data_IF_151883503545
#
_entry.id   IF_151883503545
#
_cell.length_a   1.000
_cell.length_b   1.000
_cell.length_c   1.000
_cell.angle_alpha   90.00
_cell.angle_beta   90.00
_cell.angle_gamma   90.00
#
_symmetry.space_group_name_H-M   'P 1'
#
loop_
_entity.id
_entity.type
_entity.pdbx_description
1 polymer ?
#
# COMPACT_ATOMS: atom_id res chain seq x y z
N UNK A 1 -2.55 -21.85 -19.15
CA UNK A 1 -1.56 -21.31 -19.16
C UNK A 1 -1.15 -19.72 -18.87
N UNK A 2 -1.66 -19.42 -19.14
CA UNK A 2 -1.30 -17.90 -18.52
C UNK A 2 -1.20 -17.51 -17.41
N UNK A 3 -2.09 -18.36 -16.08
CA UNK A 3 -1.70 -18.28 -14.87
C UNK A 3 -0.50 -18.53 -14.24
N UNK A 4 0.71 -19.64 -14.75
CA UNK A 4 1.79 -20.11 -14.57
C UNK A 4 2.46 -18.88 -15.35
N UNK A 5 2.54 -18.05 -16.24
CA UNK A 5 3.33 -17.21 -16.71
C UNK A 5 3.43 -16.30 -15.23
N UNK A 6 1.69 -15.52 -15.33
CA UNK A 6 1.49 -14.44 -14.65
C UNK A 6 2.54 -14.92 -12.73
N UNK A 7 2.03 -15.96 -12.73
CA UNK A 7 2.74 -16.33 -11.17
C UNK A 7 4.20 -16.28 -11.17
N UNK A 8 5.18 -16.83 -12.08
CA UNK A 8 6.24 -16.38 -12.20
C UNK A 8 6.93 -15.16 -12.45
N UNK A 9 6.15 -14.65 -13.09
CA UNK A 9 5.98 -12.99 -12.78
C UNK A 9 6.34 -11.98 -11.31
N UNK A 10 5.24 -12.36 -10.61
CA UNK A 10 5.34 -11.75 -9.15
C UNK A 10 5.64 -12.97 -8.09
N UNK A 11 6.91 -13.33 -8.41
CA UNK A 11 7.63 -14.71 -7.04
C UNK A 11 7.40 -13.87 -5.89
N UNK A 12 8.57 -12.31 -6.42
CA UNK A 12 8.49 -12.20 -5.05
C UNK A 12 7.51 -11.58 -4.01
N UNK A 13 6.58 -10.70 -5.02
CA UNK A 13 5.41 -10.60 -4.57
C UNK A 13 4.45 -11.06 -4.06
N UNK A 14 4.85 -12.82 -4.19
CA UNK A 14 3.66 -13.29 -3.65
C UNK A 14 4.07 -13.96 -2.50
N UNK A 15 5.52 -13.72 -2.46
CA UNK A 15 5.99 -14.38 -1.07
C UNK A 15 5.56 -13.17 0.15
N UNK A 16 5.76 -12.06 -0.60
CA UNK A 16 5.48 -10.77 0.78
C UNK A 16 3.90 -10.56 1.10
N UNK A 17 3.64 -10.59 0.10
CA UNK A 17 1.86 -11.10 0.56
C UNK A 17 1.42 -11.75 1.31
N UNK A 18 1.77 -13.20 0.67
CA UNK A 18 2.06 -14.57 1.83
C UNK A 18 2.12 -13.82 3.44
N UNK A 19 3.67 -13.73 3.33
CA UNK A 19 4.17 -12.73 4.70
C UNK A 19 3.09 -11.99 5.29
N UNK A 20 2.64 -10.84 4.83
CA UNK A 20 1.75 -9.56 5.24
C UNK A 20 0.35 -10.45 5.52
N UNK A 21 0.17 -11.95 4.90
CA UNK A 21 -1.62 -11.54 5.19
C UNK A 21 -1.45 -12.82 6.67
N UNK A 22 0.12 -13.31 7.11
CA UNK A 22 -0.35 -13.96 8.52
C UNK A 22 -0.88 -13.19 9.75
N UNK A 23 -1.26 -13.69 10.30
CA UNK A 23 -1.98 -13.34 11.16
C UNK A 23 -1.41 -12.31 11.98
N UNK A 24 -1.22 -10.66 12.53
CA UNK A 24 -0.40 -10.45 13.31
C UNK A 24 0.94 -9.98 12.51
N UNK A 25 1.09 -10.27 11.39
CA UNK A 25 2.22 -9.65 10.58
C UNK A 25 1.79 -8.14 10.42
N UNK A 26 2.77 -7.06 10.65
CA UNK A 26 3.01 -6.27 10.77
C UNK A 26 4.23 -5.57 10.30
N UNK A 27 4.08 -4.12 9.35
CA UNK A 27 5.55 -3.85 8.39
C UNK A 27 6.36 -3.68 9.31
N UNK A 28 6.39 -3.05 10.70
CA UNK A 28 7.63 -3.47 11.20
C UNK A 28 8.27 -4.97 11.45
N UNK A 29 7.21 -5.80 11.76
CA UNK A 29 7.47 -7.70 11.88
C UNK A 29 8.07 -7.77 10.54
N UNK A 30 7.58 -7.68 9.80
CA UNK A 30 7.94 -8.14 8.49
C UNK A 30 10.04 -7.52 8.24
N UNK A 31 10.17 -5.96 8.41
CA UNK A 31 11.51 -5.67 8.47
C UNK A 31 12.16 -5.89 9.58
N UNK A 32 11.53 -6.87 10.68
CA UNK A 32 12.57 -7.58 11.77
C UNK A 32 12.99 -8.63 11.15
N UNK A 33 12.20 -9.48 10.68
CA UNK A 33 12.71 -11.22 9.94
C UNK A 33 13.10 -10.45 8.26
N UNK A 34 12.95 -9.63 7.79
CA UNK A 34 14.22 -9.33 6.43
C UNK A 34 15.24 -8.97 6.64
N UNK A 35 15.53 -7.81 8.20
CA UNK A 35 16.99 -7.46 8.59
C UNK A 35 17.88 -8.94 8.56
N UNK A 36 17.17 -9.95 9.03
CA UNK A 36 17.94 -10.99 9.63
C UNK A 36 18.13 -11.96 7.96
N UNK A 37 16.76 -12.46 7.10
CA UNK A 37 17.14 -13.23 6.39
C UNK A 37 17.44 -12.51 4.71
N UNK A 38 16.45 -11.59 4.79
CA UNK A 38 17.05 -10.74 3.61
C UNK A 38 16.76 -11.18 2.63
N UNK A 39 15.96 -11.95 2.18
CA UNK A 39 14.79 -13.07 1.39
C UNK A 39 13.54 -13.27 1.36
N UNK A 40 12.49 -13.04 1.36
CA UNK A 40 11.13 -13.63 1.38
C UNK A 40 10.71 -14.79 1.52
N UNK A 41 11.62 -15.36 0.48
CA UNK A 41 11.51 -16.54 0.41
C UNK A 41 11.61 -17.66 1.94
N UNK A 42 13.13 -17.51 2.53
CA UNK A 42 13.88 -17.91 3.61
C UNK A 42 12.65 -17.16 4.39
N UNK A 43 12.26 -16.16 4.67
CA UNK A 43 11.24 -15.46 5.88
C UNK A 43 10.09 -16.51 5.81
N UNK A 44 9.82 -17.07 4.49
CA UNK A 44 8.27 -17.85 4.21
C UNK A 44 8.61 -19.49 4.76
N UNK A 45 9.52 -19.83 4.22
CA UNK A 45 10.12 -21.05 4.69
C UNK A 45 10.25 -21.10 6.47
N UNK A 46 10.94 -20.33 6.61
CA UNK A 46 11.17 -19.97 8.21
C UNK A 46 10.04 -20.35 9.31
N UNK A 47 8.91 -19.17 8.93
CA UNK A 47 7.74 -18.97 9.30
C UNK A 47 6.89 -20.03 9.52
N UNK A 48 6.96 -20.75 8.34
CA UNK A 48 6.14 -22.24 7.95
C UNK A 48 6.65 -23.38 8.92
N UNK A 49 8.11 -23.37 9.68
CA UNK A 49 8.52 -24.74 9.98
C UNK A 49 8.34 -24.13 11.86
N UNK A 50 8.15 -22.81 11.94
CA UNK A 50 7.94 -22.45 13.08
C UNK A 50 6.46 -22.13 13.94
N UNK A 51 5.80 -23.17 13.88
CA UNK A 51 4.25 -22.60 14.25
C UNK A 51 4.13 -21.82 15.77
N UNK A 52 5.45 -21.29 16.27
CA UNK A 52 5.34 -20.38 17.65
C UNK A 52 6.41 -19.12 17.36
N UNK A 53 6.25 -18.25 17.04
CA UNK A 53 7.93 -17.68 16.37
C UNK A 53 7.81 -16.83 18.05
N UNK A 54 8.80 -16.99 18.64
CA UNK A 54 9.59 -15.73 19.59
C UNK A 54 11.17 -15.30 19.56
N UNK A 55 10.90 -14.38 18.45
CA UNK A 55 11.83 -13.28 18.49
C UNK A 55 12.50 -12.67 19.70
N UNK A 56 12.83 -12.89 19.91
CA UNK A 56 13.82 -11.59 21.03
C UNK A 56 14.43 -10.43 20.69
N UNK A 57 13.93 -9.43 20.95
CA UNK A 57 14.17 -8.45 19.89
C UNK A 57 14.72 -7.29 21.31
N UNK A 58 16.53 -7.87 21.76
CA UNK A 58 16.50 -6.25 22.88
C UNK A 58 15.87 -5.09 22.22
N UNK A 59 15.43 -4.44 22.87
CA UNK A 59 15.41 -2.92 23.05
C UNK A 59 16.11 -2.54 23.58
N UNK A 60 16.05 -1.20 23.23
CA UNK A 60 17.20 -0.58 24.49
C UNK A 60 17.08 -0.21 26.00
N UNK A 61 16.17 -0.67 26.76
CA UNK A 61 15.66 -1.52 27.61
C UNK A 61 15.98 -2.61 28.31
N UNK A 62 16.45 -3.95 27.73
CA UNK A 62 16.81 -5.17 27.51
C UNK A 62 15.40 -6.21 28.41
N UNK A 63 14.51 -5.71 27.72
CA UNK A 63 13.22 -6.02 27.66
C UNK A 63 12.72 -6.77 26.40
N UNK A 64 12.72 -8.14 26.36
CA UNK A 64 12.55 -8.77 25.37
C UNK A 64 10.93 -8.90 25.40
N UNK A 65 10.54 -8.93 24.08
CA UNK A 65 8.68 -8.81 23.56
C UNK A 65 9.01 -9.85 22.58
N UNK A 66 8.74 -10.67 23.15
CA UNK A 66 8.03 -12.18 22.34
C UNK A 66 6.59 -12.01 21.40
N UNK A 67 6.69 -12.06 19.91
CA UNK A 67 5.47 -11.80 19.22
C UNK A 67 5.20 -13.70 19.01
N UNK A 68 4.01 -14.26 18.96
CA UNK A 68 3.87 -15.31 18.31
C UNK A 68 3.22 -15.01 16.98
N UNK A 69 4.08 -15.61 15.50
CA UNK A 69 3.26 -15.96 14.48
C UNK A 69 2.61 -17.59 14.59
N UNK A 70 1.41 -17.66 13.79
CA UNK A 70 0.38 -18.60 14.34
C UNK A 70 0.10 -19.04 12.76
N UNK A 71 0.71 -19.89 12.17
CA UNK A 71 0.47 -20.62 10.91
C UNK A 71 0.23 -22.45 11.13
N UNK A 72 -1.40 -22.58 10.53
CA UNK A 72 -1.41 -23.90 10.92
C UNK A 72 -1.52 -24.54 9.41
N UNK A 73 -1.23 -25.58 8.43
CA UNK A 73 -1.61 -26.52 7.58
C UNK A 73 -2.45 -26.05 6.77
N UNK A 74 -3.82 -26.13 7.28
CA UNK A 74 -4.81 -25.33 7.14
C UNK A 74 -4.83 -24.16 6.42
N UNK A 75 -4.53 -23.18 6.99
CA UNK A 75 -3.80 -21.77 6.77
C UNK A 75 -2.68 -21.34 5.61
N UNK A 76 -1.82 -22.18 5.87
CA UNK A 76 -1.32 -22.29 4.45
C UNK A 76 -1.60 -22.41 3.03
N UNK A 77 -2.69 -23.13 2.87
CA UNK A 77 -3.31 -23.36 1.66
C UNK A 77 -4.26 -22.69 1.60
N UNK A 78 -4.74 -21.59 2.04
CA UNK A 78 -5.84 -20.66 2.04
C UNK A 78 -4.93 -19.62 1.71
N UNK A 79 -4.35 -18.87 2.55
CA UNK A 79 -3.27 -17.84 2.26
C UNK A 79 -3.14 -17.97 0.41
N UNK A 80 -2.35 -19.54 0.37
CA UNK A 80 -1.71 -19.62 -1.11
C UNK A 80 -3.11 -19.47 -2.21
N UNK A 81 -4.37 -19.81 -1.83
CA UNK A 81 -5.24 -20.03 -2.70
C UNK A 81 -6.09 -18.28 -2.13
N UNK A 82 -5.94 -17.92 -1.34
CA UNK A 82 -5.99 -16.55 -1.21
C UNK A 82 -5.29 -15.19 -2.08
N UNK A 83 -3.85 -15.50 -2.19
CA UNK A 83 -3.12 -14.76 -2.67
C UNK A 83 -3.05 -14.55 -4.54
N UNK A 84 -3.45 -15.74 -4.96
CA UNK A 84 -3.82 -16.04 -5.96
C UNK A 84 -4.58 -15.51 -6.67
N UNK A 85 -6.10 -15.85 -5.77
CA UNK A 85 -7.24 -14.86 -5.85
C UNK A 85 -7.15 -13.49 -6.63
N UNK A 86 -6.31 -12.97 -5.34
CA UNK A 86 -5.72 -11.17 -5.31
C UNK A 86 -5.10 -10.77 -6.49
N UNK A 87 -4.02 -11.66 -7.22
CA UNK A 87 -3.19 -11.70 -8.31
C UNK A 87 -4.05 -11.45 -9.56
N UNK A 88 -5.11 -12.46 -9.63
CA UNK A 88 -6.10 -12.54 -10.65
C UNK A 88 -6.74 -11.15 -10.86
N UNK A 89 -7.26 -11.07 -9.76
CA UNK A 89 -8.13 -9.65 -9.47
C UNK A 89 -7.55 -8.63 -9.50
N UNK A 90 -5.86 -8.29 -9.29
CA UNK A 90 -5.35 -7.45 -9.95
C UNK A 90 -4.87 -7.12 -11.35
N UNK A 91 -5.08 -8.58 -11.98
CA UNK A 91 -4.98 -8.41 -13.65
C UNK A 91 -5.89 -7.22 -14.20
N UNK A 92 -7.09 -7.99 -13.43
CA UNK A 92 -8.31 -7.47 -13.92
C UNK A 92 -9.04 -6.47 -13.86
N UNK A 93 -8.51 -5.63 -12.84
CA UNK A 93 -8.45 -4.13 -12.58
C UNK A 93 -7.82 -3.80 -12.79
N UNK A 94 -6.57 -3.79 -13.70
CA UNK A 94 -5.41 -3.30 -14.45
C UNK A 94 -4.35 -2.84 -13.15
N UNK A 95 -4.48 -3.23 -11.70
CA UNK A 95 -3.97 -2.91 -10.85
C UNK A 95 -2.38 -3.66 -10.92
N UNK A 96 -1.55 -2.69 -10.10
CA UNK A 96 0.28 -3.23 -10.67
C UNK A 96 0.48 -2.80 -8.74
N UNK A 97 1.60 -3.66 -8.46
CA UNK A 97 2.28 -4.02 -7.70
C UNK A 97 3.37 -3.38 -7.54
N UNK A 98 4.16 -2.39 -6.47
CA UNK A 98 5.51 -2.60 -6.24
C UNK A 98 5.78 -2.07 -4.52
N UNK A 99 7.44 -2.85 -4.77
CA UNK A 99 8.05 -3.06 -3.59
C UNK A 99 8.89 -2.57 -2.60
N UNK A 100 8.89 -2.20 -1.70
CA UNK A 100 9.95 -1.33 -0.94
C UNK A 100 11.31 -1.32 -1.37
N UNK A 101 11.83 -2.11 -1.72
CA UNK A 101 13.13 -2.02 -2.81
C UNK A 101 13.11 -1.99 -4.38
N UNK A 102 12.13 -1.41 -5.18
CA UNK A 102 11.71 -1.40 -6.36
C UNK A 102 12.12 -0.14 -6.35
N UNK A 103 12.59 0.94 -7.28
CA UNK A 103 13.48 1.94 -7.81
C UNK A 103 12.36 3.04 -7.64
N UNK A 104 11.03 2.44 -8.42
CA UNK A 104 9.87 3.06 -8.50
C UNK A 104 9.36 3.89 -6.80
N UNK A 105 9.52 3.12 -5.93
CA UNK A 105 8.90 3.09 -4.86
C UNK A 105 9.42 4.59 -4.28
N UNK A 106 7.96 5.15 -3.64
CA UNK A 106 7.80 6.72 -3.66
C UNK A 106 9.01 6.56 -2.52
N UNK A 107 10.10 7.77 -2.54
CA UNK A 107 11.02 7.88 -1.82
C UNK A 107 10.79 8.34 -0.75
N UNK A 108 10.19 9.15 -0.68
CA UNK A 108 9.84 9.75 1.25
C UNK A 108 8.44 9.11 1.95
N UNK A 109 8.02 8.28 1.12
CA UNK A 109 7.46 6.70 1.83
C UNK A 109 8.19 5.73 2.33
N UNK A 110 10.04 5.77 1.99
CA UNK A 110 10.93 4.61 2.37
C UNK A 110 11.36 5.24 3.36
N UNK A 111 11.33 6.55 4.03
CA UNK A 111 12.00 7.23 4.83
C UNK A 111 11.41 6.95 6.24
N UNK A 112 9.93 6.88 6.10
CA UNK A 112 9.38 6.72 7.79
C UNK A 112 9.99 5.07 7.70
N UNK A 113 9.67 5.42 9.55
CA UNK A 113 10.21 4.05 10.38
C UNK A 113 9.79 2.83 9.61
N UNK A 114 8.99 2.10 9.65
CA UNK A 114 8.54 0.87 8.83
C UNK A 114 7.46 1.04 7.46
N UNK A 115 8.11 1.59 6.60
CA UNK A 115 7.56 1.83 5.15
C UNK A 115 6.40 0.87 4.98
N UNK A 116 5.58 0.70 4.51
CA UNK A 116 4.27 -0.59 3.46
C UNK A 116 5.64 -1.47 2.79
N UNK A 117 5.92 -3.04 3.21
CA UNK A 117 6.48 -3.58 2.12
C UNK A 117 6.30 -3.81 0.49
N UNK A 118 4.69 -3.96 0.52
CA UNK A 118 4.01 -3.59 -0.61
C UNK A 118 3.06 -2.65 -1.01
N UNK A 119 2.97 -1.84 -1.73
CA UNK A 119 2.21 -0.92 -2.08
C UNK A 119 1.04 -1.47 -3.54
N UNK A 120 0.01 -1.71 -3.67
CA UNK A 120 -1.17 -2.28 -4.77
C UNK A 120 -1.62 -0.53 -5.19
N UNK A 121 -1.10 -0.37 -6.33
CA UNK A 121 -2.08 1.24 -7.18
C UNK A 121 -2.21 0.90 -8.92
N UNK A 122 -3.23 1.43 -8.85
CA UNK A 122 -3.95 1.53 -10.47
C UNK A 122 -3.92 3.14 -10.92
N UNK A 123 -3.50 2.83 -12.28
CA UNK A 123 -2.72 3.93 -13.18
C UNK A 123 -1.32 3.82 -13.82
N UNK A 124 -1.46 5.66 -14.43
CA UNK A 124 0.12 4.87 -15.05
C UNK A 124 1.34 5.10 -14.57
N UNK A 125 1.04 6.08 -13.79
CA UNK A 125 2.77 6.60 -13.07
C UNK A 125 2.56 6.36 -11.59
N UNK A 126 3.63 6.22 -10.58
CA UNK A 126 3.44 6.59 -9.48
C UNK A 126 4.48 8.05 -8.98
N UNK A 127 5.54 8.27 -10.58
CA UNK A 127 6.67 8.34 -10.13
C UNK A 127 6.70 10.29 -10.21
N UNK A 128 6.02 11.04 -9.34
CA UNK A 128 6.21 12.11 -9.37
C UNK A 128 5.54 12.86 -7.41
N UNK A 129 6.39 11.50 -6.62
CA UNK A 129 5.78 11.41 -5.38
C UNK A 129 7.36 12.73 -4.96
N UNK A 130 8.31 13.05 -5.39
CA UNK A 130 9.18 13.69 -5.08
C UNK A 130 8.98 15.55 -5.26
N UNK A 131 8.14 15.37 -5.58
CA UNK A 131 7.25 16.85 -5.72
C UNK A 131 5.59 16.85 -5.58
N UNK A 132 5.39 16.54 -4.27
CA UNK A 132 4.10 15.92 -3.96
C UNK A 132 3.70 17.14 -2.34
N UNK A 133 2.24 17.22 -2.04
CA UNK A 133 1.95 18.05 -1.27
C UNK A 133 0.46 17.31 -1.01
N UNK A 134 0.52 16.89 0.24
CA UNK A 134 -0.81 16.62 0.89
C UNK A 134 -2.06 17.65 0.93
N UNK A 135 -3.16 17.68 1.02
CA UNK A 135 -4.15 18.22 0.97
C UNK A 135 -4.87 17.46 2.06
N UNK A 136 -5.39 17.60 3.29
CA UNK A 136 -6.53 16.74 3.90
C UNK A 136 -7.37 17.85 4.88
N UNK A 137 -8.34 17.32 5.35
CA UNK A 137 -9.54 17.94 6.00
C UNK A 137 -10.56 17.17 6.79
N UNK A 138 -11.68 18.14 6.43
CA UNK A 138 -12.50 17.48 7.27
C UNK A 138 -13.64 17.05 6.02
N UNK A 139 -14.29 15.57 6.39
CA UNK A 139 -14.96 14.76 5.74
C UNK A 139 -16.60 15.91 5.58
N UNK A 140 -16.61 16.53 6.64
CA UNK A 140 -18.27 17.89 6.62
C UNK A 140 -17.24 19.08 6.43
N UNK A 141 -16.64 19.48 5.96
CA UNK A 141 -16.41 20.60 4.76
C UNK A 141 -17.33 21.65 4.55
N UNK A 142 -17.50 22.80 4.93
CA UNK A 142 -18.39 23.95 4.19
C UNK A 142 -17.71 23.71 2.99
N UNK A 143 -19.04 24.44 2.33
CA UNK A 143 -18.64 25.00 0.94
C UNK A 143 -17.53 25.89 0.49
N UNK A 144 -17.38 26.44 1.05
CA UNK A 144 -16.08 27.89 1.65
C UNK A 144 -14.93 27.01 1.32
N UNK A 145 -14.70 25.71 2.58
CA UNK A 145 -13.44 25.24 2.49
C UNK A 145 -13.42 24.43 1.40
N UNK A 146 -14.41 23.76 0.42
CA UNK A 146 -14.42 23.07 -0.43
C UNK A 146 -13.72 23.67 -1.84
N UNK A 147 -14.44 24.96 -1.45
CA UNK A 147 -14.10 25.88 -3.04
C UNK A 147 -12.39 25.74 -2.81
N UNK A 148 -11.91 26.51 -1.36
CA UNK A 148 -10.49 26.60 -0.95
C UNK A 148 -9.64 25.79 -1.24
N UNK A 149 -10.34 24.90 -0.57
CA UNK A 149 -9.16 23.14 -1.10
C UNK A 149 -9.16 22.91 -3.04
N UNK A 150 -10.34 23.07 -3.01
CA UNK A 150 -9.94 22.66 -5.21
C UNK A 150 -9.09 23.93 -5.44
N UNK A 151 -9.15 24.87 -5.26
CA UNK A 151 -8.52 26.40 -6.04
C UNK A 151 -6.94 25.96 -5.52
N UNK A 152 -6.39 25.91 -4.14
CA UNK A 152 -4.96 25.45 -3.98
C UNK A 152 -4.59 24.33 -4.35
N UNK A 153 -5.57 23.27 -4.35
CA UNK A 153 -4.77 22.14 -5.45
C UNK A 153 -4.95 22.14 -6.63
N UNK A 154 -5.49 23.09 -7.52
CA UNK A 154 -5.38 23.41 -9.11
C UNK A 154 -4.29 24.23 -8.97
N UNK A 155 -3.76 25.37 -8.43
CA UNK A 155 -3.33 25.98 -8.48
C UNK A 155 -1.29 25.35 -8.19
N UNK A 156 -1.40 24.68 -7.41
CA UNK A 156 -0.40 23.90 -7.51
C UNK A 156 -0.01 22.88 -8.34
N UNK A 157 -1.30 22.02 -8.58
CA UNK A 157 -1.79 21.14 -10.34
C UNK A 157 -0.88 22.10 -10.89
N UNK A 158 -1.51 22.90 -11.31
CA UNK A 158 -0.77 23.27 -12.47
C UNK A 158 0.89 23.74 -12.44
N UNK A 159 1.46 24.03 -11.38
CA UNK A 159 2.61 24.31 -11.32
C UNK A 159 3.54 22.82 -11.41
N UNK A 160 2.80 21.77 -11.50
CA UNK A 160 3.51 20.60 -11.91
C UNK A 160 3.10 19.74 -10.37
N UNK A 161 3.16 20.44 -9.23
CA UNK A 161 3.35 19.39 -8.10
C UNK A 161 1.87 18.66 -8.11
N UNK A 162 2.28 17.13 -7.59
CA UNK A 162 1.21 16.05 -7.50
C UNK A 162 0.73 16.38 -6.38
N UNK A 163 -0.96 16.40 -6.31
CA UNK A 163 -1.99 16.47 -5.04
C UNK A 163 -2.01 14.91 -4.24
N UNK A 164 -1.36 14.74 -3.04
CA UNK A 164 -2.18 13.71 -2.41
C UNK A 164 -3.15 13.54 -1.78
N UNK A 165 -4.15 12.75 -1.43
CA UNK A 165 -5.48 12.46 -0.52
C UNK A 165 -5.52 11.13 -0.31
N UNK A 166 -6.27 11.80 0.69
CA UNK A 166 -7.21 9.78 0.96
C UNK A 166 -8.20 9.55 0.63
N UNK A 167 -8.65 10.28 -0.84
CA UNK A 167 -9.84 9.97 -1.51
C UNK A 167 -11.52 10.37 -0.42
N UNK A 168 -11.18 10.33 0.56
CA UNK A 168 -12.42 10.72 1.44
C UNK A 168 -13.10 12.19 1.19
N UNK A 169 -14.55 12.46 1.51
CA UNK A 169 -15.74 12.78 1.20
C UNK A 169 -15.16 14.43 2.14
N UNK A 170 -15.39 15.50 1.25
CA UNK A 170 -15.46 17.02 2.28
C UNK A 170 -13.78 17.91 1.24
N UNK A 171 -12.90 18.06 2.27
CA UNK A 171 -11.74 18.40 1.51
C UNK A 171 -11.08 17.66 0.31
N UNK A 172 -10.66 16.21 1.07
CA UNK A 172 -10.06 15.44 0.09
C UNK A 172 -10.56 15.21 -1.09
N UNK A 173 -11.39 15.02 -1.47
CA UNK A 173 -12.73 14.69 -2.36
C UNK A 173 -12.25 16.41 -3.76
N UNK A 174 -11.97 17.65 -2.96
CA UNK A 174 -12.14 18.77 -3.48
C UNK A 174 -10.83 19.30 -4.07
N UNK A 175 -10.22 18.66 -2.83
CA UNK A 175 -8.59 18.74 -3.49
C UNK A 175 -8.25 17.67 -4.78
N UNK A 176 -8.73 17.02 -4.74
CA UNK A 176 -8.37 15.85 -5.76
C UNK A 176 -9.06 15.94 -7.15
N UNK A 177 -10.43 16.94 -7.17
CA UNK A 177 -11.18 17.56 -8.14
C UNK A 177 -10.58 18.49 -8.90
N UNK A 178 -10.00 19.11 -7.91
CA UNK A 178 -9.15 20.59 -8.39
C UNK A 178 -7.85 20.20 -9.33
N UNK A 179 -6.90 18.87 -9.03
CA UNK A 179 -5.91 18.75 -9.28
C UNK A 179 -5.81 17.40 -10.03
N UNK A 180 -7.06 17.01 -10.66
CA UNK A 180 -6.85 15.81 -11.57
C UNK A 180 -6.52 16.37 -12.98
N UNK A 181 -6.91 17.24 -13.58
CA UNK A 181 -7.17 17.58 -15.21
C UNK A 181 -5.73 18.96 -15.24
N UNK A 182 -4.89 18.91 -14.01
CA UNK A 182 -3.80 19.65 -14.14
C UNK A 182 -2.83 19.09 -14.19
N UNK A 183 -1.61 19.30 -14.87
CA UNK A 183 -0.42 19.01 -14.89
C UNK A 183 0.43 18.11 -14.10
N UNK A 184 -0.07 18.36 -12.63
CA UNK A 184 0.99 18.08 -11.47
C UNK A 184 -0.02 16.56 -11.22
N UNK A 185 -1.31 16.09 -11.47
CA UNK A 185 -2.42 15.18 -11.25
C UNK A 185 -2.57 15.48 -9.92
N UNK A 186 -3.11 14.26 -10.07
CA UNK A 186 -3.18 13.20 -8.07
C UNK A 186 -2.97 12.43 -7.68
N UNK A 187 -2.81 11.81 -6.56
CA UNK A 187 -3.03 10.58 -6.18
C UNK A 187 -3.45 10.16 -4.70
N UNK A 188 -4.43 9.69 -5.10
CA UNK A 188 -5.23 8.67 -3.96
C UNK A 188 -4.78 7.77 -3.06
N UNK A 189 -5.03 7.96 -1.90
CA UNK A 189 -4.28 6.94 -1.05
C UNK A 189 -5.65 6.11 -0.05
N UNK A 190 -5.93 5.28 -0.63
CA UNK A 190 -6.86 4.44 -0.52
C UNK A 190 -7.03 3.75 0.93
N UNK A 191 -8.13 3.87 1.83
CA UNK A 191 -8.35 2.75 3.26
C UNK A 191 -9.03 1.59 2.95
N UNK A 192 -9.33 1.24 2.22
CA UNK A 192 -9.68 0.19 1.03
C UNK A 192 -9.50 -0.90 0.11
N UNK A 193 -9.97 -1.83 -0.72
CA UNK A 193 -9.39 -2.32 -1.65
C UNK A 193 -9.80 -1.95 -2.89
N UNK A 194 -8.47 -1.59 -3.67
CA UNK A 194 -8.53 -0.95 -5.07
C UNK A 194 -10.00 -1.09 -6.16
N UNK A 195 -10.67 -2.40 -5.82
CA UNK A 195 -11.67 -2.63 -6.31
C UNK A 195 -13.18 -2.14 -5.77
N UNK A 196 -12.88 -1.77 -4.87
CA UNK A 196 -14.11 -0.48 -4.28
C UNK A 196 -14.15 0.63 -4.36
N UNK A 197 -14.83 1.55 -4.70
CA UNK A 197 -14.83 3.26 -4.74
C UNK A 197 -15.52 3.48 -3.41
N UNK A 198 -14.61 3.65 -2.43
CA UNK A 198 -15.36 4.68 -1.26
C UNK A 198 -14.58 6.24 -0.89
N UNK A 199 -15.52 6.86 -0.85
CA UNK A 199 -17.20 6.98 -1.08
C UNK A 199 -17.62 6.69 -2.48
N UNK A 200 -18.85 5.76 -2.22
CA UNK A 200 -19.63 5.85 -4.15
C UNK A 200 -19.88 7.20 -4.50
N UNK A 201 -20.19 8.28 -3.74
CA UNK A 201 -20.11 9.13 -4.38
C UNK A 201 -19.27 9.95 -5.37
N UNK A 202 -18.05 9.37 -5.14
CA UNK A 202 -16.75 10.09 -5.55
C UNK A 202 -16.51 9.34 -7.05
N UNK A 203 -17.41 8.43 -7.55
CA UNK A 203 -17.34 7.41 -8.81
C UNK A 203 -16.99 7.75 -10.08
N UNK A 204 -17.26 9.13 -10.10
CA UNK A 204 -16.79 10.10 -11.35
C UNK A 204 -15.42 10.50 -11.35
N UNK A 205 -15.24 10.77 -10.15
CA UNK A 205 -13.83 10.97 -9.45
C UNK A 205 -12.64 9.77 -9.39
N UNK A 206 -12.99 8.43 -9.08
CA UNK A 206 -12.52 7.63 -9.24
C UNK A 206 -12.12 7.06 -10.62
N UNK A 207 -13.11 7.30 -11.65
CA UNK A 207 -12.95 6.40 -13.00
C UNK A 207 -12.07 7.74 -14.08
#
# INVERSE_FOLDING_TARGET
MITRNLLKRYEKEIFIMKIMSIKGMTSRRFYLLYKEFKDPLKIWDFVKKEHQLSFKFHNSNNNSKNFSLSIDDSYNSKIDMWVKSQILKFDEIGAKIILFDDENYPPLLKEIFYPPPILFYKGEKITNFSQSISIVGSRRATDYGKRVAYQLASQLSSLGITIVSGFARGIDSSAHKGAKDEIGGTIAIFGNGLDICYPSENKDLYN
#
